data_IF_162490226362
#
_entry.id   IF_162490226362
#
_cell.length_a   1.000
_cell.length_b   1.000
_cell.length_c   1.000
_cell.angle_alpha   90.00
_cell.angle_beta   90.00
_cell.angle_gamma   90.00
#
_symmetry.space_group_name_H-M   'P 1'
#
loop_
_entity.id
_entity.type
_entity.pdbx_description
1 polymer ?
#
# COMPACT_ATOMS: atom_id res chain seq x y z
N UNK A 1 6.76 64.97 11.73
CA UNK A 1 6.71 63.25 11.64
C UNK A 1 6.44 62.62 13.13
N UNK A 2 4.88 62.01 12.84
CA UNK A 2 4.25 61.68 14.19
C UNK A 2 4.02 60.42 13.36
N UNK A 3 4.40 59.37 14.43
CA UNK A 3 4.46 58.26 14.40
C UNK A 3 3.31 56.99 14.23
N UNK A 4 3.57 56.00 13.89
CA UNK A 4 2.40 55.26 13.49
C UNK A 4 1.89 54.19 14.35
N UNK A 5 1.82 55.05 15.84
CA UNK A 5 1.34 54.19 16.69
C UNK A 5 0.07 53.46 17.02
N UNK A 6 -1.00 53.94 15.93
CA UNK A 6 -2.83 54.06 16.09
C UNK A 6 -3.00 52.27 15.73
N UNK A 7 -2.33 51.61 15.78
CA UNK A 7 -3.00 50.29 15.43
C UNK A 7 -2.81 49.03 16.15
N UNK A 8 -2.70 49.01 17.07
CA UNK A 8 -2.18 47.77 18.12
C UNK A 8 -2.19 47.94 19.85
N UNK A 9 -3.82 48.34 19.96
CA UNK A 9 -3.95 47.75 21.34
C UNK A 9 -5.48 48.26 22.02
N UNK A 10 -6.83 47.39 21.15
CA UNK A 10 -8.00 47.27 21.71
C UNK A 10 -7.69 46.85 22.75
N UNK A 11 -9.04 47.58 23.50
CA UNK A 11 -9.19 47.22 24.92
C UNK A 11 -10.48 45.55 25.69
N UNK A 12 -9.38 45.19 26.16
CA UNK A 12 -9.51 43.72 27.45
C UNK A 12 -11.17 43.80 27.22
N UNK A 13 -11.60 43.13 26.65
CA UNK A 13 -13.05 42.86 26.97
C UNK A 13 -13.13 41.29 26.95
N UNK A 14 -13.21 40.84 28.38
CA UNK A 14 -13.55 39.61 28.87
C UNK A 14 -15.11 38.65 28.75
N UNK A 15 -15.22 38.08 27.63
CA UNK A 15 -16.63 37.40 26.84
C UNK A 15 -16.34 36.48 27.75
N UNK A 16 -17.10 36.34 28.82
CA UNK A 16 -17.22 34.57 29.45
C UNK A 16 -18.01 33.75 28.60
N UNK A 17 -17.40 32.64 28.09
CA UNK A 17 -18.18 31.76 28.04
C UNK A 17 -19.67 31.01 28.49
N UNK A 18 -20.56 31.69 28.07
CA UNK A 18 -22.06 31.28 28.76
C UNK A 18 -22.30 29.68 27.65
N UNK A 19 -22.31 28.97 28.02
CA UNK A 19 -22.45 28.01 26.91
C UNK A 19 -24.10 27.22 27.74
N UNK A 20 -25.14 27.32 26.35
CA UNK A 20 -26.61 27.05 27.17
C UNK A 20 -26.28 25.80 27.49
N UNK A 21 -27.23 25.06 28.66
CA UNK A 21 -27.14 23.80 28.77
C UNK A 21 -27.79 23.06 27.85
N UNK A 22 -27.58 22.02 27.72
CA UNK A 22 -28.12 20.95 26.84
C UNK A 22 -29.16 19.83 27.53
N UNK A 23 -30.01 19.96 27.37
CA UNK A 23 -31.42 18.89 27.79
C UNK A 23 -30.41 17.32 27.44
N UNK A 24 -30.36 16.68 28.45
CA UNK A 24 -30.09 15.35 28.54
C UNK A 24 -31.34 14.62 27.60
N UNK A 25 -30.96 14.53 26.09
CA UNK A 25 -31.52 13.64 25.18
C UNK A 25 -31.46 11.99 25.88
N UNK A 26 -32.22 11.30 26.12
CA UNK A 26 -32.46 10.19 26.79
C UNK A 26 -32.03 9.17 25.56
N UNK A 27 -30.98 8.70 25.75
CA UNK A 27 -30.00 8.02 25.12
C UNK A 27 -31.13 6.32 25.40
N UNK A 28 -31.52 6.62 23.53
CA UNK A 28 -31.81 4.81 23.60
C UNK A 28 -30.62 4.06 23.34
N UNK A 29 -31.58 2.71 24.19
CA UNK A 29 -30.02 1.84 23.89
C UNK A 29 -29.65 1.62 22.62
N UNK A 30 -28.29 1.72 22.48
CA UNK A 30 -27.73 1.74 21.19
C UNK A 30 -28.46 -0.12 20.71
N UNK A 31 -28.85 -0.41 19.80
CA UNK A 31 -28.84 -1.78 19.26
C UNK A 31 -28.13 -2.17 18.84
N UNK A 32 -27.19 -2.83 19.74
CA UNK A 32 -25.60 -3.44 19.00
C UNK A 32 -26.18 -4.31 17.62
N UNK A 33 -25.29 -3.93 16.65
CA UNK A 33 -25.83 -5.07 15.30
C UNK A 33 -25.20 -5.84 16.23
N UNK A 34 -26.23 -7.15 15.72
CA UNK A 34 -25.69 -8.86 16.24
C UNK A 34 -24.38 -8.56 15.11
N UNK A 35 -23.30 -9.30 15.29
CA UNK A 35 -21.82 -9.69 14.95
C UNK A 35 -22.42 -10.88 13.69
N UNK A 36 -23.11 -10.36 12.71
CA UNK A 36 -23.51 -11.67 11.57
C UNK A 36 -21.98 -11.87 11.18
N UNK A 37 -21.81 -13.27 10.94
CA UNK A 37 -20.94 -14.06 10.67
C UNK A 37 -19.97 -13.13 8.98
N UNK A 38 -20.84 -12.25 8.35
CA UNK A 38 -20.18 -11.99 7.26
C UNK A 38 -19.39 -10.71 7.96
N UNK A 39 -19.87 -9.55 8.71
CA UNK A 39 -19.31 -8.79 9.65
C UNK A 39 -17.69 -9.13 10.19
N UNK A 40 -17.46 -9.97 10.12
CA UNK A 40 -16.63 -10.33 10.92
C UNK A 40 -15.58 -10.93 9.62
N UNK A 41 -15.43 -11.45 8.49
CA UNK A 41 -15.15 -11.61 7.95
C UNK A 41 -14.20 -10.18 6.87
N UNK A 42 -15.30 -9.20 6.77
CA UNK A 42 -15.10 -8.19 6.39
C UNK A 42 -13.97 -7.31 7.28
N UNK A 43 -14.97 -7.22 8.49
CA UNK A 43 -14.16 -6.80 9.55
C UNK A 43 -12.64 -6.88 9.78
N UNK A 44 -11.98 -7.91 9.63
CA UNK A 44 -10.66 -9.04 9.76
C UNK A 44 -10.18 -8.36 8.36
N UNK A 45 -10.60 -8.30 7.16
CA UNK A 45 -10.05 -8.40 5.70
C UNK A 45 -9.89 -6.48 6.08
N UNK A 46 -10.01 -5.98 6.85
CA UNK A 46 -10.52 -4.33 6.99
C UNK A 46 -9.40 -3.78 7.53
N UNK A 47 -9.19 -5.09 9.09
CA UNK A 47 -8.21 -4.54 9.62
C UNK A 47 -6.49 -5.09 9.36
N UNK A 48 -6.49 -5.83 8.51
CA UNK A 48 -5.44 -6.44 7.80
C UNK A 48 -5.41 -5.33 6.44
N UNK A 49 -5.78 -5.22 5.95
CA UNK A 49 -5.71 -3.79 4.81
C UNK A 49 -5.07 -2.54 5.63
N UNK A 50 -5.66 -2.13 6.83
CA UNK A 50 -5.02 -1.18 7.47
C UNK A 50 -3.94 -1.05 8.10
N UNK A 51 -3.97 -2.62 8.68
CA UNK A 51 -2.38 -2.80 9.40
C UNK A 51 -1.10 -3.03 8.10
N UNK A 52 -1.53 -3.60 7.06
CA UNK A 52 -0.60 -3.10 6.07
C UNK A 52 -0.19 -1.66 5.29
N UNK A 53 -1.24 -0.93 5.57
CA UNK A 53 -1.70 0.70 4.81
C UNK A 53 -0.68 1.60 6.18
N UNK A 54 -0.74 0.63 7.07
CA UNK A 54 -0.10 1.83 8.42
C UNK A 54 1.50 1.21 8.30
N UNK A 55 1.43 0.42 8.17
CA UNK A 55 2.98 -0.15 8.32
C UNK A 55 4.13 0.10 6.64
N UNK A 56 3.28 0.05 5.38
CA UNK A 56 4.48 -0.04 4.31
C UNK A 56 4.04 2.09 4.03
N UNK A 57 2.54 2.63 4.25
CA UNK A 57 2.83 3.71 3.47
C UNK A 57 2.17 5.23 4.47
N UNK A 58 2.42 4.78 5.58
CA UNK A 58 2.47 5.83 6.45
C UNK A 58 3.48 6.70 6.92
N UNK A 59 4.77 5.92 6.46
CA UNK A 59 6.08 6.51 6.56
C UNK A 59 6.89 6.62 5.34
N UNK A 60 7.10 7.99 4.82
CA UNK A 60 7.94 8.23 3.51
C UNK A 60 8.78 7.32 3.22
N UNK A 61 9.54 7.39 4.01
CA UNK A 61 11.03 6.46 4.34
C UNK A 61 10.30 4.81 3.63
N UNK A 62 9.64 4.12 4.63
CA UNK A 62 9.45 2.83 4.45
C UNK A 62 8.58 2.66 3.23
N UNK A 63 7.79 3.92 1.99
CA UNK A 63 7.30 3.05 1.31
C UNK A 63 8.56 3.15 0.14
N UNK A 64 9.58 4.23 0.19
CA UNK A 64 10.30 4.20 -0.65
C UNK A 64 11.58 3.07 -0.52
N UNK A 65 11.72 2.19 0.33
CA UNK A 65 12.34 1.17 0.55
C UNK A 65 11.51 -0.16 0.40
N UNK A 66 10.50 0.04 0.74
CA UNK A 66 9.23 -1.12 0.11
C UNK A 66 9.15 -1.01 -1.35
N UNK A 67 9.25 0.13 -1.94
CA UNK A 67 9.35 -0.09 -3.64
C UNK A 67 10.49 -0.57 -4.07
N UNK A 68 11.83 -0.20 -3.61
CA UNK A 68 12.94 -0.57 -4.01
C UNK A 68 13.31 -2.10 -3.73
N UNK A 69 12.42 -2.47 -2.32
CA UNK A 69 12.78 -4.11 -2.36
C UNK A 69 11.73 -4.70 -2.95
N UNK A 70 10.49 -4.45 -3.00
CA UNK A 70 9.55 -5.04 -4.30
C UNK A 70 10.20 -5.12 -5.55
N UNK A 71 11.33 -3.90 -5.75
CA UNK A 71 11.39 -3.92 -7.25
C UNK A 71 12.56 -4.96 -7.81
N UNK A 72 13.44 -4.95 -6.56
CA UNK A 72 14.78 -6.39 -7.01
C UNK A 72 13.77 -7.79 -6.52
N UNK A 73 13.52 -7.82 -5.56
CA UNK A 73 12.65 -9.19 -5.46
C UNK A 73 11.42 -9.58 -6.73
N UNK A 74 10.51 -8.31 -7.38
CA UNK A 74 10.52 -8.66 -8.47
C UNK A 74 10.89 -9.02 -9.83
N UNK A 75 12.50 -8.25 -10.05
CA UNK A 75 13.40 -8.49 -11.06
C UNK A 75 13.69 -10.17 -11.23
N UNK A 76 14.04 -10.21 -10.16
CA UNK A 76 14.27 -11.67 -9.54
C UNK A 76 13.77 -12.70 -10.25
N UNK A 77 12.23 -12.59 -9.29
CA UNK A 77 11.16 -13.40 -9.56
C UNK A 77 10.85 -13.15 -11.10
N UNK A 78 10.37 -12.42 -11.84
CA UNK A 78 9.76 -11.77 -13.21
C UNK A 78 10.77 -12.81 -14.29
N UNK A 79 11.89 -12.16 -13.97
CA UNK A 79 13.19 -12.77 -14.97
C UNK A 79 12.97 -14.74 -15.08
N UNK A 80 12.85 -14.99 -13.79
CA UNK A 80 12.76 -16.78 -13.87
C UNK A 80 11.65 -17.36 -14.59
N UNK A 81 10.31 -16.26 -14.16
CA UNK A 81 9.19 -17.20 -14.46
C UNK A 81 8.74 -16.42 -16.15
N UNK A 82 9.00 -14.99 -16.44
CA UNK A 82 8.96 -15.15 -17.56
C UNK A 82 9.57 -16.26 -18.46
N UNK A 83 11.16 -16.34 -18.13
CA UNK A 83 12.22 -17.28 -19.21
C UNK A 83 11.43 -18.92 -19.09
N UNK A 84 10.80 -19.06 -17.93
CA UNK A 84 9.99 -20.79 -18.25
C UNK A 84 8.76 -20.75 -19.13
N UNK A 85 7.99 -19.60 -19.05
CA UNK A 85 7.02 -19.57 -20.00
C UNK A 85 6.71 -19.05 -21.25
N UNK A 86 8.49 -18.62 -21.36
CA UNK A 86 8.57 -18.56 -22.54
C UNK A 86 9.28 -19.57 -23.47
N UNK A 87 9.93 -20.33 -22.84
CA UNK A 87 11.05 -21.69 -23.11
C UNK A 87 9.90 -22.88 -23.59
N UNK A 88 8.87 -23.17 -22.43
CA UNK A 88 7.58 -23.81 -22.32
C UNK A 88 6.54 -23.55 -23.89
N UNK A 89 6.39 -22.20 -24.17
CA UNK A 89 5.84 -21.96 -25.22
C UNK A 89 6.85 -21.85 -26.93
N UNK A 90 7.52 -22.08 -26.76
CA UNK A 90 8.38 -22.20 -27.56
C UNK A 90 9.79 -23.48 -27.56
N UNK A 91 8.96 -24.64 -26.76
CA UNK A 91 9.79 -26.06 -26.85
C UNK A 91 9.80 -26.58 -28.45
N UNK A 92 11.50 -27.13 -28.51
CA UNK A 92 11.30 -27.44 -29.59
C UNK A 92 11.96 -26.31 -31.28
N UNK A 93 11.80 -25.20 -30.67
CA UNK A 93 12.43 -24.14 -31.71
C UNK A 93 13.36 -23.53 -31.21
N UNK A 94 13.44 -23.82 -29.83
CA UNK A 94 14.96 -22.78 -29.48
C UNK A 94 16.40 -23.49 -29.54
N UNK A 95 17.52 -23.04 -29.66
CA UNK A 95 18.57 -23.06 -30.22
C UNK A 95 19.15 -24.37 -29.13
N UNK A 96 18.71 -23.89 -27.76
CA UNK A 96 19.35 -25.12 -26.67
C UNK A 96 18.74 -26.86 -27.42
N UNK A 97 17.12 -26.48 -27.65
CA UNK A 97 16.65 -28.28 -27.70
C UNK A 97 16.80 -28.50 -29.14
N UNK A 98 17.74 -28.07 -29.88
CA UNK A 98 18.14 -28.36 -31.90
C UNK A 98 19.66 -28.41 -31.38
N UNK A 99 20.33 -27.62 -30.99
CA UNK A 99 22.22 -27.68 -31.47
C UNK A 99 22.76 -28.94 -30.89
N UNK A 100 21.92 -30.05 -30.26
CA UNK A 100 22.77 -31.64 -30.13
C UNK A 100 22.83 -31.92 -31.46
N UNK A 101 21.76 -31.74 -32.12
CA UNK A 101 22.00 -32.46 -33.96
C UNK A 101 23.41 -31.85 -34.76
N UNK A 102 23.64 -30.48 -34.28
CA UNK A 102 24.77 -29.77 -35.10
C UNK A 102 26.13 -30.08 -34.59
N UNK A 103 26.38 -30.22 -32.90
CA UNK A 103 27.70 -30.19 -32.52
C UNK A 103 27.80 -31.71 -32.44
N UNK A 104 26.82 -32.70 -32.99
CA UNK A 104 27.71 -34.46 -33.01
C UNK A 104 28.02 -34.44 -34.56
N UNK A 105 27.24 -33.67 -35.61
CA UNK A 105 27.87 -33.59 -36.49
C UNK A 105 29.11 -33.44 -36.91
N UNK A 106 29.27 -32.16 -35.53
CA UNK A 106 30.75 -31.59 -36.56
C UNK A 106 32.19 -32.37 -35.66
N UNK A 107 31.22 -33.45 -34.61
CA UNK A 107 32.66 -34.38 -33.85
C UNK A 107 32.99 -35.88 -35.00
N UNK A 108 31.80 -36.21 -35.79
CA UNK A 108 31.74 -37.14 -36.31
C UNK A 108 32.64 -37.09 -37.51
N UNK A 109 32.73 -35.85 -38.15
CA UNK A 109 33.17 -35.30 -39.62
C UNK A 109 34.57 -34.79 -38.92
N UNK A 110 35.58 -34.95 -37.81
CA UNK A 110 37.04 -34.98 -37.81
C UNK A 110 37.59 -36.09 -37.47
#
# INVERSE_FOLDING_TARGET
>A
MAGAEDFLNFPDSISTSILPHQPLLRQLPATRPRPDRENSKSAQLHEAAIMIYSAIFRNNFTMLTAVFTAGFAFEIGFNQTMNKIWDNNNRGRQWKDIRHKYVEETEDDE
#
